data_IF_024800170472
#
_entry.id   IF_024800170472
#
_cell.length_a   1.000
_cell.length_b   1.000
_cell.length_c   1.000
_cell.angle_alpha   90.00
_cell.angle_beta   90.00
_cell.angle_gamma   90.00
#
_symmetry.space_group_name_H-M   'P 1'
#
loop_
_entity.id
_entity.type
_entity.pdbx_description
1 polymer ?
#
# COMPACT_ATOMS: atom_id res chain seq x y z
N UNK A 1 -53.16 37.77 -5.65
CA UNK A 1 -54.44 37.96 -6.34
C UNK A 1 -55.02 36.98 -7.48
N UNK A 2 -55.87 36.82 -7.29
CA UNK A 2 -56.65 35.47 -7.81
C UNK A 2 -56.90 35.71 -9.29
N UNK A 3 -56.49 33.93 -9.61
CA UNK A 3 -57.35 34.19 -10.78
C UNK A 3 -57.38 32.29 -10.38
N UNK A 4 -59.06 32.02 -10.83
CA UNK A 4 -59.73 30.94 -10.55
C UNK A 4 -60.00 29.48 -11.01
N UNK A 5 -59.91 28.24 -10.93
CA UNK A 5 -60.33 26.92 -11.76
C UNK A 5 -61.53 27.37 -12.16
N UNK A 6 -61.77 26.23 -13.31
CA UNK A 6 -62.84 25.26 -13.45
C UNK A 6 -62.42 24.22 -13.95
N UNK A 7 -62.56 23.15 -13.39
CA UNK A 7 -63.59 22.13 -12.94
C UNK A 7 -63.92 21.32 -14.69
N UNK A 8 -63.83 19.81 -14.12
CA UNK A 8 -65.32 18.86 -14.29
C UNK A 8 -64.29 17.43 -15.07
N UNK A 9 -64.41 16.31 -14.67
CA UNK A 9 -64.13 15.20 -14.84
C UNK A 9 -65.73 14.63 -15.41
N UNK A 10 -65.97 13.38 -15.81
CA UNK A 10 -65.36 11.62 -16.10
C UNK A 10 -65.46 11.31 -17.55
N UNK A 11 -65.52 10.41 -17.78
CA UNK A 11 -66.17 9.29 -18.86
C UNK A 11 -65.25 8.38 -19.53
N UNK A 12 -64.81 7.34 -18.64
CA UNK A 12 -65.65 5.55 -18.85
C UNK A 12 -65.00 5.20 -20.22
N UNK A 13 -65.07 4.11 -19.61
CA UNK A 13 -64.14 2.54 -20.31
C UNK A 13 -65.00 2.79 -21.70
N UNK A 14 -64.07 2.05 -22.72
CA UNK A 14 -64.84 0.96 -23.81
C UNK A 14 -63.32 -0.21 -23.97
N UNK A 15 -64.09 -1.13 -23.47
CA UNK A 15 -62.93 -2.67 -23.59
C UNK A 15 -62.91 -2.65 -25.21
N UNK A 16 -61.69 -2.88 -26.27
CA UNK A 16 -61.81 -4.09 -27.20
C UNK A 16 -60.58 -4.74 -26.71
N UNK A 17 -61.19 -6.11 -27.13
CA UNK A 17 -60.76 -7.32 -26.95
C UNK A 17 -59.81 -7.39 -28.43
N UNK A 18 -58.94 -7.80 -28.92
CA UNK A 18 -57.91 -7.81 -29.68
C UNK A 18 -56.86 -9.05 -29.10
N UNK A 19 -56.77 -9.89 -29.90
CA UNK A 19 -55.91 -11.20 -29.83
C UNK A 19 -54.79 -11.45 -29.96
N UNK A 20 -54.09 -12.18 -29.31
CA UNK A 20 -52.63 -12.53 -28.89
C UNK A 20 -51.92 -13.08 -30.40
N UNK A 21 -50.61 -12.60 -30.39
CA UNK A 21 -49.85 -13.06 -31.09
C UNK A 21 -48.29 -12.92 -30.04
N UNK A 22 -48.21 -14.52 -29.52
CA UNK A 22 -46.89 -14.20 -29.08
C UNK A 22 -45.76 -14.80 -29.91
N UNK A 23 -44.98 -13.64 -30.42
CA UNK A 23 -43.41 -13.65 -30.95
C UNK A 23 -42.68 -13.88 -29.57
N UNK A 24 -42.23 -16.14 -29.70
CA UNK A 24 -41.32 -16.00 -28.78
C UNK A 24 -39.73 -15.66 -29.49
N UNK A 25 -39.44 -14.60 -28.83
CA UNK A 25 -37.98 -14.64 -28.54
C UNK A 25 -37.20 -15.55 -27.25
N UNK A 26 -36.47 -16.64 -28.17
CA UNK A 26 -35.33 -17.43 -27.23
C UNK A 26 -34.53 -16.50 -26.73
N UNK A 27 -34.54 -16.26 -25.46
CA UNK A 27 -33.39 -15.69 -24.75
C UNK A 27 -32.96 -16.84 -23.89
N UNK A 28 -31.33 -17.79 -24.66
CA UNK A 28 -30.78 -18.17 -23.85
C UNK A 28 -31.12 -18.38 -22.40
N UNK A 29 -31.35 -18.76 -21.20
CA UNK A 29 -31.28 -18.62 -20.02
C UNK A 29 -29.44 -19.14 -19.67
N UNK A 30 -28.73 -18.43 -19.93
CA UNK A 30 -27.28 -19.50 -19.15
C UNK A 30 -27.19 -19.43 -17.94
N UNK A 31 -27.09 -20.62 -17.34
CA UNK A 31 -27.75 -20.91 -15.92
C UNK A 31 -26.08 -20.04 -14.66
N UNK A 32 -26.41 -20.24 -14.23
CA UNK A 32 -26.14 -18.79 -12.86
C UNK A 32 -24.68 -19.41 -12.69
N UNK A 33 -23.97 -18.93 -12.61
CA UNK A 33 -22.16 -19.39 -11.96
C UNK A 33 -22.81 -20.36 -11.07
N UNK A 34 -22.77 -21.64 -10.66
CA UNK A 34 -22.23 -21.99 -9.70
C UNK A 34 -20.64 -22.23 -8.90
N UNK A 35 -20.41 -21.10 -8.05
CA UNK A 35 -19.10 -21.11 -7.22
C UNK A 35 -19.37 -22.78 -6.64
N UNK A 36 -18.44 -23.92 -7.16
CA UNK A 36 -18.17 -24.94 -6.29
C UNK A 36 -16.81 -24.89 -5.42
N UNK A 37 -17.08 -24.17 -4.27
CA UNK A 37 -16.31 -24.86 -2.94
C UNK A 37 -15.67 -25.95 -2.82
N UNK A 38 -14.40 -26.36 -3.27
CA UNK A 38 -13.66 -27.69 -2.65
C UNK A 38 -12.66 -27.34 -1.66
N UNK A 39 -12.77 -27.61 -0.94
CA UNK A 39 -12.11 -28.23 0.57
C UNK A 39 -10.79 -28.76 0.42
N UNK A 40 -10.01 -28.24 0.17
CA UNK A 40 -8.23 -29.46 -0.23
C UNK A 40 -7.66 -29.48 1.19
N UNK A 41 -7.52 -30.49 1.97
CA UNK A 41 -6.57 -30.98 2.97
C UNK A 41 -5.54 -30.64 2.72
N UNK A 42 -4.65 -30.04 3.16
CA UNK A 42 -3.40 -29.12 3.14
C UNK A 42 -2.70 -30.75 3.49
N UNK A 43 -1.89 -31.24 2.25
CA UNK A 43 -0.91 -32.21 3.14
C UNK A 43 0.95 -31.93 3.59
N UNK A 44 0.43 -32.60 5.12
CA UNK A 44 1.75 -32.09 5.44
C UNK A 44 2.77 -32.96 4.47
N UNK A 45 3.72 -32.06 4.71
CA UNK A 45 5.04 -32.85 3.66
C UNK A 45 5.58 -33.69 4.31
N UNK A 46 5.67 -34.88 4.97
CA UNK A 46 6.28 -35.29 5.66
C UNK A 46 7.43 -36.11 4.72
N UNK A 47 8.49 -36.32 4.77
CA UNK A 47 10.07 -36.57 4.43
C UNK A 47 9.55 -38.23 4.75
N UNK A 48 10.45 -38.75 3.97
CA UNK A 48 10.25 -40.16 3.69
C UNK A 48 11.70 -40.35 2.65
N UNK A 49 12.22 -41.21 3.36
CA UNK A 49 13.68 -41.73 2.72
C UNK A 49 13.40 -43.34 2.21
N UNK A 50 13.08 -43.51 0.80
CA UNK A 50 13.44 -44.87 0.28
C UNK A 50 12.75 -46.51 0.92
N UNK A 51 12.90 -47.32 -0.35
CA UNK A 51 13.49 -48.05 -1.19
C UNK A 51 12.66 -48.63 -1.92
N UNK A 52 13.07 -49.09 -3.38
CA UNK A 52 13.01 -50.10 -4.37
C UNK A 52 11.43 -49.75 -5.15
N UNK A 53 11.27 -49.83 -6.62
CA UNK A 53 10.10 -50.51 -7.60
C UNK A 53 9.12 -50.66 -7.75
N UNK A 54 8.11 -49.99 -9.00
CA UNK A 54 8.75 -49.45 -10.28
C UNK A 54 8.19 -49.94 -11.08
N UNK A 55 8.28 -49.11 -13.10
CA UNK A 55 7.81 -49.89 -13.30
C UNK A 55 7.16 -48.38 -14.56
N UNK A 56 7.28 -47.78 -15.18
CA UNK A 56 7.06 -46.67 -16.18
C UNK A 56 6.25 -47.26 -16.98
N UNK A 57 5.47 -45.93 -17.87
CA UNK A 57 5.90 -46.15 -19.38
C UNK A 57 5.81 -44.52 -19.64
N UNK A 58 6.59 -44.55 -20.85
CA UNK A 58 7.00 -43.42 -21.26
C UNK A 58 6.03 -42.27 -22.04
N UNK A 59 6.46 -41.05 -20.91
CA UNK A 59 5.72 -40.13 -21.57
C UNK A 59 6.56 -39.09 -21.94
N UNK A 60 6.66 -38.71 -23.14
CA UNK A 60 7.40 -37.84 -24.18
C UNK A 60 7.59 -36.37 -23.48
N UNK A 61 8.82 -35.87 -22.80
CA UNK A 61 8.93 -34.73 -21.93
C UNK A 61 9.55 -33.94 -23.33
N UNK A 62 8.84 -33.20 -24.22
CA UNK A 62 9.63 -31.48 -25.02
C UNK A 62 10.29 -31.27 -24.11
N UNK A 63 11.64 -31.45 -23.87
CA UNK A 63 12.42 -30.37 -23.11
C UNK A 63 12.38 -28.75 -23.48
N UNK A 64 11.79 -28.22 -23.07
CA UNK A 64 11.67 -26.94 -22.97
C UNK A 64 13.12 -26.05 -22.84
N UNK A 65 13.98 -25.46 -23.61
CA UNK A 65 14.90 -24.84 -23.14
C UNK A 65 15.07 -24.38 -21.75
N UNK A 66 15.76 -25.25 -21.15
CA UNK A 66 16.37 -24.56 -19.70
C UNK A 66 16.95 -22.96 -20.30
N UNK A 67 16.72 -22.21 -19.89
CA UNK A 67 17.41 -20.93 -20.74
C UNK A 67 18.14 -21.01 -18.72
N UNK A 68 19.39 -21.02 -19.21
CA UNK A 68 20.70 -20.54 -18.40
C UNK A 68 20.13 -19.70 -17.17
N UNK A 69 19.20 -19.87 -16.08
CA UNK A 69 18.45 -18.81 -15.24
C UNK A 69 20.24 -19.14 -14.28
N UNK A 70 20.96 -17.72 -14.24
CA UNK A 70 22.07 -17.90 -13.51
C UNK A 70 21.49 -17.57 -11.86
N UNK A 71 21.84 -18.84 -10.76
CA UNK A 71 21.06 -18.86 -9.56
C UNK A 71 21.36 -17.55 -8.85
N UNK A 72 20.78 -16.72 -8.55
CA UNK A 72 20.67 -15.32 -7.94
C UNK A 72 20.45 -14.23 -8.25
N UNK A 73 20.39 -14.02 -9.20
CA UNK A 73 20.09 -13.00 -9.62
C UNK A 73 19.01 -12.59 -10.15
N UNK A 74 18.33 -11.44 -9.77
CA UNK A 74 17.34 -10.90 -9.97
C UNK A 74 16.86 -9.34 -10.93
N UNK A 75 16.17 -9.40 -11.21
CA UNK A 75 15.75 -7.88 -12.71
C UNK A 75 14.75 -7.20 -11.67
N UNK A 76 14.96 -5.85 -11.51
CA UNK A 76 13.66 -5.45 -11.50
C UNK A 76 13.24 -4.58 -12.51
N UNK A 77 11.91 -4.48 -13.14
CA UNK A 77 11.56 -3.78 -14.18
C UNK A 77 10.15 -2.79 -13.16
N UNK A 78 10.52 -1.41 -13.02
CA UNK A 78 9.43 -0.35 -12.57
C UNK A 78 9.33 0.78 -13.25
N UNK A 79 7.76 1.38 -12.96
CA UNK A 79 8.25 2.56 -13.60
C UNK A 79 8.08 3.76 -12.32
N UNK A 80 8.06 5.07 -12.62
CA UNK A 80 7.40 6.09 -11.98
C UNK A 80 7.22 7.10 -12.86
N UNK A 81 5.91 7.20 -12.50
CA UNK A 81 4.84 7.99 -12.87
C UNK A 81 4.05 9.52 -12.33
N UNK A 82 4.54 10.54 -12.46
CA UNK A 82 4.37 11.59 -12.01
C UNK A 82 2.42 12.14 -12.72
N UNK A 83 1.50 12.29 -11.88
CA UNK A 83 0.14 12.49 -12.25
C UNK A 83 -0.51 13.48 -11.30
N UNK A 84 -1.28 14.24 -11.97
CA UNK A 84 -1.89 15.58 -11.24
C UNK A 84 -2.10 14.97 -9.78
N UNK A 85 -2.93 13.72 -9.31
CA UNK A 85 -3.38 12.89 -7.94
C UNK A 85 -2.04 12.02 -6.91
N UNK A 86 -1.07 12.09 -7.82
CA UNK A 86 0.20 11.73 -7.33
C UNK A 86 1.10 10.98 -8.12
N UNK A 87 2.35 10.57 -7.46
CA UNK A 87 3.75 9.88 -8.35
C UNK A 87 3.31 8.19 -7.93
N UNK A 88 2.91 7.57 -8.66
CA UNK A 88 2.57 5.92 -9.30
C UNK A 88 4.11 5.27 -9.40
N UNK A 89 4.05 4.19 -8.73
CA UNK A 89 4.93 3.01 -9.05
C UNK A 89 4.54 2.03 -9.56
N UNK A 90 5.20 1.53 -10.29
CA UNK A 90 4.69 0.34 -11.07
C UNK A 90 5.89 -0.58 -10.54
N UNK A 91 6.04 -1.47 -10.19
CA UNK A 91 7.29 -2.59 -9.70
C UNK A 91 6.77 -3.95 -9.76
N UNK A 92 7.82 -4.91 -10.51
CA UNK A 92 8.07 -6.12 -10.76
C UNK A 92 9.42 -6.86 -10.25
N UNK A 93 9.55 -7.57 -9.30
CA UNK A 93 10.65 -8.48 -9.39
C UNK A 93 10.83 -9.97 -9.96
N UNK A 94 11.69 -10.36 -10.50
CA UNK A 94 11.64 -11.71 -11.06
C UNK A 94 13.39 -12.11 -11.59
N UNK A 95 13.04 -13.13 -12.17
CA UNK A 95 14.22 -13.44 -12.74
C UNK A 95 14.56 -12.59 -14.07
N UNK A 96 15.74 -12.11 -15.03
CA UNK A 96 15.78 -11.85 -15.82
C UNK A 96 14.97 -12.49 -17.02
N UNK A 97 15.00 -13.36 -17.28
CA UNK A 97 14.23 -14.28 -18.39
C UNK A 97 12.93 -13.76 -18.02
N UNK A 98 12.16 -13.92 -17.41
CA UNK A 98 10.81 -13.71 -17.35
C UNK A 98 10.24 -12.42 -17.48
N UNK A 99 11.00 -11.26 -17.02
CA UNK A 99 11.10 -10.27 -17.34
C UNK A 99 10.94 -9.28 -18.45
N UNK A 100 12.16 -9.80 -19.24
CA UNK A 100 12.67 -9.26 -20.40
C UNK A 100 11.56 -9.22 -21.67
N UNK A 101 10.41 -10.21 -21.80
CA UNK A 101 9.15 -10.07 -23.09
C UNK A 101 8.41 -9.04 -22.07
N UNK A 102 8.49 -8.16 -21.01
CA UNK A 102 7.52 -7.30 -20.76
C UNK A 102 7.90 -6.10 -20.54
N UNK A 103 9.01 -5.53 -20.84
CA UNK A 103 9.26 -4.45 -21.27
C UNK A 103 8.68 -4.01 -22.42
N UNK A 104 8.33 -4.10 -23.33
CA UNK A 104 7.43 -3.75 -24.19
C UNK A 104 6.00 -3.25 -23.85
N UNK A 105 5.36 -4.25 -23.10
CA UNK A 105 3.75 -4.02 -22.37
C UNK A 105 3.96 -3.04 -21.27
N UNK A 106 4.99 -2.85 -20.86
CA UNK A 106 5.23 -2.22 -19.74
C UNK A 106 5.38 -0.43 -20.35
N UNK A 107 6.27 -0.23 -21.48
CA UNK A 107 6.25 1.40 -21.62
C UNK A 107 5.03 1.67 -22.23
N UNK A 108 4.17 0.46 -22.92
CA UNK A 108 2.73 0.72 -23.69
C UNK A 108 1.73 0.91 -22.52
N UNK A 109 2.07 0.15 -21.18
CA UNK A 109 1.44 0.62 -19.80
C UNK A 109 1.51 2.48 -19.11
N UNK A 110 3.04 2.11 -19.30
CA UNK A 110 3.23 3.77 -18.75
C UNK A 110 2.77 5.35 -19.79
N UNK A 111 2.68 4.62 -20.80
CA UNK A 111 2.44 5.80 -21.73
C UNK A 111 0.95 6.09 -22.08
N UNK A 112 0.11 4.97 -21.56
CA UNK A 112 -1.11 5.27 -21.61
C UNK A 112 -1.82 5.38 -19.83
N UNK A 113 -1.03 5.69 -18.98
CA UNK A 113 -1.07 5.63 -17.77
C UNK A 113 -2.26 6.30 -17.55
N UNK A 114 -3.21 6.24 -16.69
CA UNK A 114 -4.44 7.19 -16.58
C UNK A 114 -5.23 6.73 -15.30
N UNK A 115 -5.17 7.31 -14.45
CA UNK A 115 -5.91 6.96 -13.14
C UNK A 115 -7.51 7.57 -13.19
N UNK A 116 -8.62 6.90 -12.93
CA UNK A 116 -9.79 7.34 -12.21
C UNK A 116 -9.63 8.05 -11.12
N UNK A 117 -9.92 9.79 -11.72
CA UNK A 117 -10.34 10.37 -10.91
C UNK A 117 -10.59 10.49 -9.50
N UNK A 118 -12.15 9.72 -9.35
CA UNK A 118 -12.71 9.48 -8.34
C UNK A 118 -12.08 8.51 -7.58
N UNK A 119 -11.30 7.23 -7.80
CA UNK A 119 -11.55 6.14 -7.01
C UNK A 119 -9.49 6.12 -6.52
N UNK A 120 -9.12 7.06 -7.58
CA UNK A 120 -7.20 7.20 -7.70
C UNK A 120 -6.64 6.01 -8.10
N UNK A 121 -7.44 5.25 -8.67
CA UNK A 121 -6.82 3.72 -9.28
C UNK A 121 -6.43 3.87 -10.37
N UNK A 122 -5.76 3.08 -11.00
CA UNK A 122 -5.20 2.53 -12.23
C UNK A 122 -6.73 2.10 -13.28
N UNK A 123 -6.87 2.89 -14.42
CA UNK A 123 -7.96 3.04 -14.91
C UNK A 123 -7.49 2.58 -16.71
N UNK A 124 -6.18 2.03 -17.14
CA UNK A 124 -5.29 2.24 -18.11
C UNK A 124 -6.00 1.25 -19.16
N UNK A 125 -6.34 1.43 -20.30
CA UNK A 125 -6.49 0.07 -21.31
C UNK A 125 -4.75 -0.71 -21.13
N UNK A 126 -4.88 -2.15 -20.72
CA UNK A 126 -3.47 -3.10 -20.60
C UNK A 126 -3.94 -3.49 -21.95
N UNK A 127 -2.31 -4.10 -22.15
CA UNK A 127 -1.87 -4.86 -23.33
C UNK A 127 -2.40 -5.94 -23.29
N UNK A 128 -2.78 -6.81 -24.61
CA UNK A 128 -3.74 -8.00 -24.12
C UNK A 128 -3.11 -9.09 -23.25
N UNK A 129 -4.28 -9.37 -22.90
CA UNK A 129 -4.13 -10.87 -21.61
C UNK A 129 -3.51 -10.41 -20.39
N UNK A 130 -3.48 -8.83 -20.44
CA UNK A 130 -2.61 -8.70 -18.71
C UNK A 130 -4.36 -8.33 -18.11
N UNK A 131 -3.95 -8.04 -16.44
CA UNK A 131 -5.53 -8.42 -15.78
C UNK A 131 -5.05 -6.85 -15.02
N UNK A 132 -5.98 -6.22 -14.25
CA UNK A 132 -5.99 -4.97 -13.07
C UNK A 132 -6.46 -6.23 -12.28
N UNK A 133 -5.79 -6.27 -11.19
CA UNK A 133 -6.57 -6.62 -10.03
C UNK A 133 -6.73 -5.61 -8.91
N UNK A 134 -7.77 -5.32 -8.37
CA UNK A 134 -7.97 -3.94 -7.33
C UNK A 134 -7.11 -4.23 -6.40
N UNK A 135 -6.19 -3.80 -5.15
CA UNK A 135 -6.19 -3.70 -4.19
C UNK A 135 -6.41 -2.59 -3.33
N UNK A 136 -6.33 -3.02 -1.75
CA UNK A 136 -6.64 -2.02 -0.71
C UNK A 136 -6.03 -1.82 0.39
N UNK A 137 -4.55 -1.87 0.22
CA UNK A 137 -3.11 -1.98 1.24
C UNK A 137 -2.50 -1.12 0.45
N UNK A 138 -1.59 -1.07 0.78
CA UNK A 138 0.25 -0.42 -0.08
C UNK A 138 0.04 0.00 -1.50
N UNK A 139 0.03 -0.78 -2.08
CA UNK A 139 -0.19 -1.57 -2.98
C UNK A 139 -2.20 -1.21 -3.58
N UNK A 140 -2.25 -0.37 -4.35
CA UNK A 140 -3.92 0.36 -4.94
C UNK A 140 -4.46 -0.77 -6.16
N UNK A 141 -3.28 -1.51 -6.87
CA UNK A 141 -3.51 -2.45 -7.55
C UNK A 141 -2.31 -3.91 -8.20
N UNK A 142 -2.78 -4.58 -8.28
CA UNK A 142 -1.34 -5.47 -9.37
C UNK A 142 -2.03 -5.49 -10.47
N UNK A 143 -1.38 -5.36 -11.72
CA UNK A 143 -0.99 -5.31 -13.14
C UNK A 143 -0.82 -6.95 -13.07
N UNK A 144 -1.06 -7.77 -14.06
CA UNK A 144 -0.90 -9.25 -13.50
C UNK A 144 -0.58 -9.62 -15.27
N UNK A 145 0.81 -9.83 -15.65
CA UNK A 145 1.08 -10.20 -17.20
C UNK A 145 0.31 -11.59 -17.62
N UNK A 146 0.44 -11.61 -19.11
CA UNK A 146 -0.05 -12.84 -19.55
C UNK A 146 0.04 -14.47 -18.96
N UNK A 147 -0.45 -14.94 -19.49
CA UNK A 147 0.16 -16.80 -18.54
C UNK A 147 1.10 -16.98 -19.08
N UNK A 148 1.48 -16.50 -20.66
CA UNK A 148 3.01 -17.56 -21.42
C UNK A 148 4.12 -16.79 -20.57
N UNK A 149 3.89 -15.32 -19.51
CA UNK A 149 5.13 -15.00 -18.84
C UNK A 149 5.00 -15.71 -17.24
N UNK A 150 3.88 -16.34 -16.94
CA UNK A 150 4.12 -17.07 -15.91
C UNK A 150 3.39 -16.03 -14.61
N UNK A 151 2.64 -14.73 -15.62
CA UNK A 151 1.26 -14.34 -14.42
C UNK A 151 2.16 -13.55 -13.40
N UNK A 152 3.64 -12.57 -13.87
CA UNK A 152 4.00 -11.57 -13.30
C UNK A 152 3.65 -10.84 -12.73
N UNK A 153 3.70 -10.28 -11.58
CA UNK A 153 2.63 -9.25 -10.58
C UNK A 153 3.41 -7.94 -10.50
N UNK A 154 3.02 -6.67 -11.41
CA UNK A 154 3.44 -5.46 -11.46
C UNK A 154 3.01 -4.98 -10.20
N UNK A 155 3.19 -4.45 -9.01
CA UNK A 155 2.51 -3.87 -7.82
C UNK A 155 2.52 -2.59 -8.30
N UNK A 156 1.26 -1.83 -7.48
CA UNK A 156 0.95 -0.17 -8.29
C UNK A 156 0.48 0.14 -7.22
N UNK A 157 1.75 1.06 -6.21
CA UNK A 157 1.45 2.16 -4.85
C UNK A 157 1.86 3.74 -5.63
N UNK A 158 0.55 3.75 -4.78
CA UNK A 158 0.81 6.06 -5.01
C UNK A 158 1.44 6.29 -3.52
N UNK A 159 2.54 7.09 -3.92
CA UNK A 159 3.27 8.33 -3.31
C UNK A 159 2.59 9.90 -3.53
N UNK A 160 2.93 10.29 -2.41
CA UNK A 160 2.70 12.06 -2.52
C UNK A 160 3.70 12.51 -3.64
N UNK A 161 3.43 14.00 -5.18
CA UNK A 161 4.17 14.81 -5.52
C UNK A 161 5.19 15.09 -4.88
N UNK A 162 6.72 15.24 -5.02
CA UNK A 162 7.33 16.29 -3.86
C UNK A 162 6.74 17.93 -5.11
N UNK A 163 7.32 18.70 -4.09
CA UNK A 163 7.44 20.01 -5.20
C UNK A 163 8.04 20.07 -6.28
N UNK A 164 7.80 20.71 -7.29
CA UNK A 164 8.49 20.56 -8.41
C UNK A 164 10.62 20.64 -8.28
N UNK A 165 10.87 21.49 -7.44
CA UNK A 165 12.09 21.86 -7.27
C UNK A 165 12.84 20.14 -6.69
N UNK A 166 12.02 19.50 -5.83
CA UNK A 166 12.61 18.56 -5.04
C UNK A 166 12.69 17.71 -6.23
N UNK A 167 11.95 17.67 -7.26
CA UNK A 167 11.56 16.58 -8.14
C UNK A 167 12.80 15.49 -8.57
N UNK A 168 14.24 15.69 -8.66
CA UNK A 168 15.09 15.45 -8.95
C UNK A 168 15.93 14.77 -7.97
N UNK A 169 16.01 14.85 -6.67
CA UNK A 169 16.15 14.67 -5.57
C UNK A 169 15.11 13.25 -5.35
N UNK A 170 14.20 13.45 -5.30
CA UNK A 170 12.38 12.20 -5.04
C UNK A 170 13.43 11.26 -6.02
N UNK A 171 13.54 11.49 -7.53
CA UNK A 171 13.64 10.85 -8.77
C UNK A 171 14.41 9.98 -7.85
N UNK A 172 15.99 10.13 -7.70
CA UNK A 172 17.50 9.95 -7.09
C UNK A 172 17.06 8.67 -6.50
N UNK A 173 16.55 9.32 -4.89
CA UNK A 173 16.16 8.27 -3.67
C UNK A 173 15.40 7.05 -4.39
N UNK A 174 13.97 7.48 -4.79
CA UNK A 174 13.64 6.22 -5.57
C UNK A 174 14.33 4.85 -6.13
N UNK A 175 14.93 5.65 -7.46
CA UNK A 175 15.91 4.77 -8.31
C UNK A 175 17.11 4.48 -7.35
N UNK A 176 17.61 4.94 -6.21
CA UNK A 176 18.95 4.38 -5.60
C UNK A 176 18.42 2.91 -4.70
N UNK A 177 16.92 3.22 -4.15
CA UNK A 177 16.15 2.30 -3.21
C UNK A 177 15.91 1.05 -3.65
N UNK A 178 15.67 0.63 -5.52
CA UNK A 178 15.95 -0.22 -6.30
C UNK A 178 16.82 -1.06 -6.42
N UNK A 179 17.89 0.42 -6.55
CA UNK A 179 19.20 -0.53 -7.00
C UNK A 179 19.85 -0.99 -5.97
N UNK A 180 19.34 -0.78 -4.81
CA UNK A 180 20.13 -1.16 -3.53
C UNK A 180 19.89 -2.68 -3.27
N UNK A 181 18.35 -2.68 -3.88
CA UNK A 181 17.52 -4.15 -3.76
C UNK A 181 17.93 -5.35 -4.61
N UNK A 182 19.13 -4.43 -5.50
CA UNK A 182 19.63 -5.50 -6.45
C UNK A 182 21.08 -5.40 -6.25
N UNK A 183 21.72 -4.58 -4.89
CA UNK A 183 23.24 -4.89 -4.61
C UNK A 183 23.93 -4.00 -5.37
N UNK A 184 22.95 -2.85 -6.20
CA UNK A 184 23.63 -1.73 -7.27
C UNK A 184 24.48 -1.08 -6.60
N UNK A 185 25.93 -0.49 -6.94
CA UNK A 185 25.67 1.15 -6.53
C UNK A 185 25.19 2.18 -6.86
N UNK A 186 24.94 3.02 -5.97
CA UNK A 186 24.26 4.26 -5.94
C UNK A 186 24.30 5.11 -7.70
N UNK A 187 23.42 5.83 -7.73
CA UNK A 187 23.50 6.56 -8.98
C UNK A 187 23.54 8.00 -7.85
N UNK A 188 24.10 8.90 -9.22
CA UNK A 188 24.40 10.32 -8.53
C UNK A 188 22.89 11.24 -9.78
N UNK A 189 23.20 12.82 -9.21
CA UNK A 189 22.00 13.04 -9.82
C UNK A 189 22.79 13.49 -11.69
N UNK A 190 23.99 13.51 -11.59
CA UNK A 190 24.45 13.44 -13.00
C UNK A 190 24.27 11.70 -14.10
N UNK A 191 23.81 11.36 -13.76
CA UNK A 191 23.74 9.70 -14.21
C UNK A 191 22.81 9.44 -14.10
N UNK A 192 21.34 9.86 -13.27
CA UNK A 192 20.33 9.23 -13.04
C UNK A 192 19.51 9.12 -14.54
N UNK A 193 19.24 10.50 -15.30
CA UNK A 193 18.34 10.06 -15.88
C UNK A 193 19.07 9.26 -17.57
N UNK A 194 20.19 9.02 -17.54
CA UNK A 194 20.62 8.50 -18.77
C UNK A 194 20.86 7.23 -18.49
N UNK A 195 20.43 6.42 -16.82
CA UNK A 195 19.97 5.46 -16.60
C UNK A 195 18.69 4.65 -16.55
N UNK A 196 17.72 5.98 -17.23
CA UNK A 196 16.42 5.39 -17.33
C UNK A 196 15.65 5.61 -18.61
N UNK A 197 14.29 5.17 -19.06
CA UNK A 197 13.73 5.32 -19.94
C UNK A 197 12.79 6.16 -19.86
N UNK A 198 13.13 6.94 -20.20
CA UNK A 198 12.02 8.59 -20.13
C UNK A 198 10.67 7.98 -21.27
N UNK A 199 9.76 8.50 -20.79
CA UNK A 199 8.38 7.91 -21.60
C UNK A 199 7.68 8.97 -21.57
N UNK A 200 7.54 10.11 -22.52
CA UNK A 200 6.73 11.21 -22.35
C UNK A 200 5.31 10.68 -22.64
N UNK A 201 4.55 11.39 -22.15
CA UNK A 201 2.77 10.97 -21.88
C UNK A 201 2.19 12.21 -22.10
N UNK A 202 1.19 12.31 -23.09
CA UNK A 202 0.47 13.65 -23.79
C UNK A 202 -0.41 14.10 -22.69
N UNK A 203 0.10 16.07 -22.45
CA UNK A 203 -0.38 16.30 -21.49
C UNK A 203 0.12 16.50 -19.57
N UNK A 204 1.21 15.34 -19.95
CA UNK A 204 1.71 15.57 -18.53
C UNK A 204 2.86 16.91 -18.62
N UNK A 205 3.24 17.15 -17.67
CA UNK A 205 4.23 19.04 -17.80
C UNK A 205 5.62 17.88 -16.96
N UNK A 206 6.07 16.72 -16.28
CA UNK A 206 6.75 15.99 -16.12
C UNK A 206 6.90 14.61 -17.04
N UNK A 207 8.13 13.96 -17.49
CA UNK A 207 8.37 12.98 -17.98
C UNK A 207 7.39 11.31 -17.00
N UNK A 208 7.22 10.58 -17.40
CA UNK A 208 7.67 9.07 -16.74
C UNK A 208 8.98 8.19 -17.01
N UNK A 209 9.56 7.53 -15.61
CA UNK A 209 10.08 7.09 -16.07
C UNK A 209 10.31 5.19 -15.74
N UNK A 210 11.31 4.57 -16.57
CA UNK A 210 11.15 3.22 -16.38
C UNK A 210 12.65 3.33 -15.82
N UNK A 211 12.86 2.44 -14.69
CA UNK A 211 13.50 1.70 -14.16
C UNK A 211 14.20 0.46 -14.69
N UNK A 212 15.20 -0.21 -14.65
CA UNK A 212 15.37 -1.41 -15.57
C UNK A 212 16.75 -1.72 -14.94
N UNK A 213 16.84 -2.58 -14.63
CA UNK A 213 18.24 -3.36 -13.69
C UNK A 213 18.61 -4.62 -13.37
N UNK A 214 19.50 -5.11 -13.34
CA UNK A 214 20.06 -7.10 -12.68
C UNK A 214 21.16 -6.65 -11.91
N UNK A 215 20.82 -7.60 -10.61
CA UNK A 215 21.42 -7.58 -9.75
C UNK A 215 21.60 -8.77 -8.85
N UNK A 216 22.92 -9.04 -8.13
CA UNK A 216 22.56 -10.35 -6.69
C UNK A 216 22.08 -9.98 -6.05
N UNK A 217 20.80 -9.23 -5.53
CA UNK A 217 20.17 -8.86 -4.61
C UNK A 217 18.86 -9.66 -4.69
N UNK A 218 17.86 -9.72 -3.75
CA UNK A 218 16.94 -10.66 -3.69
C UNK A 218 15.66 -9.42 -4.53
N UNK A 219 16.10 -8.22 -4.65
CA UNK A 219 14.60 -7.83 -5.44
C UNK A 219 13.57 -7.02 -4.62
N UNK A 220 13.57 -7.77 -2.92
CA UNK A 220 12.99 -7.81 -2.17
C UNK A 220 13.60 -6.46 -1.54
N UNK A 221 12.38 -5.89 -0.36
CA UNK A 221 12.54 -5.14 0.62
C UNK A 221 13.05 -5.58 1.76
N UNK A 222 14.55 -5.48 1.70
CA UNK A 222 15.28 -6.20 3.17
C UNK A 222 15.80 -5.04 4.21
N UNK A 223 14.75 -5.49 5.45
CA UNK A 223 15.25 -4.46 6.55
C UNK A 223 16.99 -4.78 6.75
N UNK A 224 17.39 -4.00 5.92
CA UNK A 224 18.72 -3.23 6.41
C UNK A 224 19.91 -2.29 5.79
N UNK A 225 20.52 -1.72 6.51
CA UNK A 225 21.30 -0.44 6.99
C UNK A 225 21.59 -0.28 5.43
N UNK A 226 21.75 0.92 4.80
CA UNK A 226 23.08 1.28 3.96
C UNK A 226 24.06 1.04 4.55
N UNK A 227 25.24 0.37 4.14
CA UNK A 227 26.71 -0.17 4.80
C UNK A 227 27.48 1.47 3.65
N UNK A 228 28.04 1.85 4.63
CA UNK A 228 29.33 3.19 4.20
C UNK A 228 30.27 2.62 3.42
N UNK A 229 30.75 3.33 2.71
CA UNK A 229 32.16 3.27 1.68
C UNK A 229 33.25 2.61 2.91
N UNK A 230 34.03 1.78 1.69
CA UNK A 230 35.72 0.98 2.44
C UNK A 230 36.45 2.29 2.72
N UNK A 231 36.91 2.33 4.02
CA UNK A 231 37.86 3.11 4.69
C UNK A 231 39.15 2.04 4.71
N UNK A 232 40.51 2.47 4.24
CA UNK A 232 41.51 1.72 3.94
C UNK A 232 42.22 0.76 5.61
N UNK A 233 42.75 -0.08 5.18
CA UNK A 233 43.80 -0.31 6.34
C UNK A 233 44.71 -0.05 6.68
N UNK A 234 45.34 0.56 7.65
CA UNK A 234 47.04 0.72 8.18
C UNK A 234 46.94 -0.20 9.63
N UNK A 235 47.99 -1.13 8.94
CA UNK A 235 49.13 -1.68 9.70
C UNK A 235 49.15 -0.84 11.10
N UNK A 236 49.15 -1.22 12.11
CA UNK A 236 50.73 -3.18 12.67
C UNK A 236 50.24 -3.00 14.17
N UNK A 237 51.06 -3.60 14.88
CA UNK A 237 50.84 -4.85 15.93
C UNK A 237 51.23 -4.65 17.40
N UNK A 238 50.65 -5.31 18.16
CA UNK A 238 51.00 -5.92 19.31
C UNK A 238 50.56 -7.61 19.81
N UNK A 239 50.54 -8.71 19.60
CA UNK A 239 50.85 -10.03 20.30
C UNK A 239 51.35 -9.96 22.06
N UNK A 240 51.08 -11.04 22.56
CA UNK A 240 50.45 -11.37 23.40
C UNK A 240 50.77 -11.65 24.23
N UNK A 241 50.68 -12.74 25.77
CA UNK A 241 50.08 -14.10 26.09
C UNK A 241 49.22 -14.60 27.25
N UNK A 242 48.45 -15.55 27.23
CA UNK A 242 48.13 -16.45 27.92
C UNK A 242 46.94 -16.78 28.73
N UNK A 243 45.31 -17.53 28.41
CA UNK A 243 44.94 -18.87 29.09
C UNK A 243 45.42 -18.76 30.28
N UNK A 244 44.68 -19.74 31.35
CA UNK A 244 43.37 -20.70 30.67
C UNK A 244 42.27 -20.62 32.01
N UNK A 245 40.75 -21.13 31.32
CA UNK A 245 39.46 -21.58 31.81
C UNK A 245 39.55 -22.32 33.48
N UNK A 246 38.89 -22.54 34.18
CA UNK A 246 37.32 -22.98 34.19
C UNK A 246 36.57 -22.60 35.65
N UNK A 247 35.52 -23.01 35.66
CA UNK A 247 33.93 -22.52 35.82
C UNK A 247 33.24 -22.31 37.37
N UNK A 248 32.08 -22.43 37.20
CA UNK A 248 30.89 -22.57 38.84
C UNK A 248 30.69 -21.43 39.07
N UNK A 249 29.45 -20.99 39.69
CA UNK A 249 28.77 -20.31 40.69
C UNK A 249 28.09 -19.09 39.93
N UNK A 250 26.67 -19.26 40.35
CA UNK A 250 25.77 -17.75 39.97
C UNK A 250 25.16 -18.11 41.00
N UNK A 251 24.81 -16.81 41.92
CA UNK A 251 23.74 -15.71 42.35
C UNK A 251 24.18 -14.51 41.81
N UNK A 252 22.70 -13.88 41.39
CA UNK A 252 22.34 -12.34 41.74
C UNK A 252 23.38 -11.33 42.26
N UNK A 253 23.35 -10.07 41.75
CA UNK A 253 22.92 -8.86 41.82
C UNK A 253 23.71 -7.98 41.15
N UNK A 254 22.96 -6.59 40.64
CA UNK A 254 23.35 -5.86 40.18
C UNK A 254 24.53 -5.12 39.64
N UNK A 255 24.65 -4.90 38.34
CA UNK A 255 25.27 -3.51 37.44
C UNK A 255 25.73 -3.16 36.61
N UNK A 256 25.34 -2.40 35.40
CA UNK A 256 26.19 -1.41 34.47
C UNK A 256 26.20 -2.53 32.99
N UNK A 257 25.12 -2.13 32.17
CA UNK A 257 25.53 -2.74 30.73
C UNK A 257 26.12 -1.23 30.12
N UNK A 258 27.32 -1.45 29.07
CA UNK A 258 27.67 0.02 28.27
C UNK A 258 26.97 0.50 27.40
N UNK A 259 27.09 1.72 27.15
CA UNK A 259 26.39 2.29 25.83
C UNK A 259 26.93 1.51 24.87
N UNK A 260 26.04 1.45 23.74
CA UNK A 260 25.68 0.40 22.51
C UNK A 260 25.66 2.06 21.75
N UNK A 261 26.24 3.09 21.43
CA UNK A 261 26.35 3.80 19.82
C UNK A 261 26.38 2.90 18.94
N UNK A 262 24.84 2.86 18.74
CA UNK A 262 24.79 1.84 17.04
C UNK A 262 24.26 3.48 16.61
N UNK A 263 25.02 4.07 15.08
CA UNK A 263 24.01 4.58 14.50
C UNK A 263 22.74 4.89 14.18
N UNK A 264 21.69 5.21 14.49
CA UNK A 264 20.30 4.86 14.29
C UNK A 264 20.21 5.19 12.33
N UNK A 265 19.68 4.47 11.85
CA UNK A 265 19.09 4.87 10.20
C UNK A 265 18.24 5.88 10.34
N UNK A 266 17.33 6.67 11.02
CA UNK A 266 16.40 6.85 11.88
C UNK A 266 16.66 8.58 11.35
N UNK A 267 17.31 8.96 11.13
CA UNK A 267 18.06 10.32 11.22
C UNK A 267 17.31 11.44 10.22
N UNK A 268 16.71 11.34 9.47
CA UNK A 268 15.92 11.82 8.51
C UNK A 268 13.84 11.84 8.60
N UNK A 269 13.52 11.14 10.00
CA UNK A 269 12.22 11.31 10.09
C UNK A 269 11.55 12.07 11.15
N UNK A 270 11.15 13.01 11.47
CA UNK A 270 10.66 13.50 12.44
C UNK A 270 10.24 12.64 13.71
N UNK A 271 10.67 12.54 14.61
CA UNK A 271 10.95 11.75 15.60
C UNK A 271 9.97 12.22 16.48
N UNK A 272 8.69 11.41 16.97
CA UNK A 272 7.33 11.72 17.87
C UNK A 272 7.59 11.75 19.30
N UNK A 273 7.40 12.44 20.31
CA UNK A 273 7.40 12.63 21.65
C UNK A 273 5.94 12.67 21.40
N UNK A 274 5.59 11.66 22.80
CA UNK A 274 4.04 11.76 23.32
C UNK A 274 3.90 11.14 24.07
N UNK A 275 2.78 11.33 25.20
CA UNK A 275 2.27 10.23 26.53
C UNK A 275 1.70 9.02 26.09
N UNK A 276 2.01 7.71 26.55
CA UNK A 276 0.96 6.84 25.96
C UNK A 276 -0.19 6.96 26.60
N UNK A 277 -1.64 7.18 26.47
CA UNK A 277 -2.59 6.64 27.12
C UNK A 277 -2.45 5.17 27.76
N UNK A 278 -2.87 5.32 29.12
CA UNK A 278 -3.22 4.04 30.01
C UNK A 278 -4.53 3.03 29.19
N UNK A 279 -3.59 1.77 29.29
CA UNK A 279 -4.21 0.83 28.50
C UNK A 279 -3.77 0.68 27.00
N UNK A 280 -2.96 1.41 27.01
CA UNK A 280 -2.58 1.21 25.44
C UNK A 280 -0.85 0.89 25.21
N UNK A 281 -0.79 -0.03 24.22
CA UNK A 281 0.92 -0.45 23.87
C UNK A 281 1.38 -0.49 22.72
N UNK A 282 2.45 0.26 23.08
CA UNK A 282 3.32 0.43 21.70
C UNK A 282 3.33 -1.03 20.64
N UNK A 283 2.90 -0.84 19.28
CA UNK A 283 2.67 -1.84 18.35
C UNK A 283 3.71 -2.24 17.46
N UNK A 284 3.58 -2.67 16.47
CA UNK A 284 5.31 -2.97 15.88
C UNK A 284 4.58 -1.68 14.36
N UNK A 285 6.03 -0.81 14.21
CA UNK A 285 5.90 -0.01 13.35
C UNK A 285 5.83 -0.38 12.12
N UNK A 286 5.68 0.42 11.73
CA UNK A 286 5.87 0.09 9.74
C UNK A 286 6.69 1.23 9.42
N UNK A 287 7.40 1.32 7.87
CA UNK A 287 8.25 2.37 7.47
C UNK A 287 7.58 3.35 7.12
N UNK A 288 5.81 3.72 7.41
CA UNK A 288 5.45 4.48 6.63
C UNK A 288 4.93 5.55 8.27
N UNK A 289 4.72 4.74 8.74
CA UNK A 289 3.70 5.38 9.93
C UNK A 289 4.98 5.75 11.21
N UNK A 290 4.68 6.86 11.87
CA UNK A 290 5.55 7.63 13.48
C UNK A 290 5.69 6.78 14.15
N UNK A 291 4.25 6.15 14.72
CA UNK A 291 3.85 5.36 15.27
C UNK A 291 2.50 4.69 15.38
N UNK A 292 2.79 3.28 16.28
CA UNK A 292 1.37 2.61 16.01
C UNK A 292 1.32 1.92 17.72
N UNK A 293 0.29 1.95 17.71
CA UNK A 293 -0.19 1.98 19.20
C UNK A 293 -1.27 0.81 19.21
N UNK A 294 -1.23 0.01 20.21
CA UNK A 294 -2.41 -1.19 20.15
C UNK A 294 -3.33 -0.91 21.40
N UNK A 295 -4.58 -1.01 21.45
CA UNK A 295 -5.54 -1.01 22.29
C UNK A 295 -5.93 -2.21 22.86
N UNK A 296 -5.92 -2.24 23.99
CA UNK A 296 -6.79 -3.81 24.14
C UNK A 296 -7.46 -3.87 25.47
N UNK A 297 -8.73 -3.52 25.33
CA UNK A 297 -10.17 -3.43 26.69
C UNK A 297 -10.70 -4.38 26.64
N UNK A 298 -11.86 -4.11 27.75
CA UNK A 298 -12.94 -5.37 27.80
C UNK A 298 -13.73 -4.94 26.36
N UNK A 299 -13.76 -3.99 25.92
CA UNK A 299 -14.78 -3.89 24.56
C UNK A 299 -14.10 -4.45 23.49
N UNK A 300 -12.69 -4.79 23.50
CA UNK A 300 -12.43 -5.34 22.16
C UNK A 300 -10.90 -4.44 22.00
N UNK A 301 -10.37 -4.75 20.64
CA UNK A 301 -9.08 -4.47 19.97
C UNK A 301 -9.52 -3.21 19.20
N UNK A 302 -8.43 -2.51 19.42
CA UNK A 302 -7.98 -1.14 18.56
C UNK A 302 -6.83 -0.99 18.14
N UNK A 303 -6.71 -0.02 17.39
CA UNK A 303 -5.05 0.31 16.42
C UNK A 303 -4.79 1.62 16.25
N UNK A 304 -3.91 2.33 16.66
CA UNK A 304 -4.04 3.90 16.71
C UNK A 304 -2.74 3.65 15.44
N UNK A 305 -2.61 4.88 14.62
CA UNK A 305 -2.01 5.04 13.81
C UNK A 305 -1.48 6.57 13.69
N UNK A 306 -0.27 6.96 13.61
CA UNK A 306 0.35 8.24 13.35
C UNK A 306 1.35 8.11 12.28
N UNK A 307 0.83 9.24 11.00
CA UNK A 307 1.32 8.95 9.75
C UNK A 307 1.19 10.49 9.36
N UNK A 308 2.47 11.01 8.42
CA UNK A 308 2.38 12.57 7.94
C UNK A 308 2.25 12.39 6.34
N UNK A 309 1.18 13.64 5.78
CA UNK A 309 0.94 13.20 4.60
C UNK A 309 0.43 14.87 4.66
N UNK A 310 0.17 14.95 3.03
CA UNK A 310 -0.66 16.23 2.64
C UNK A 310 -2.12 16.57 2.76
N UNK A 311 -2.54 17.29 3.54
CA UNK A 311 -4.08 17.88 3.68
C UNK A 311 -5.10 17.43 2.68
N UNK A 312 -5.61 16.91 2.35
CA UNK A 312 -7.27 16.54 1.49
C UNK A 312 -8.27 16.25 1.82
N UNK A 313 -9.04 17.17 2.90
CA UNK A 313 -10.06 16.68 3.47
C UNK A 313 -11.21 15.85 2.59
N UNK A 314 -11.53 16.05 1.61
CA UNK A 314 -13.03 15.49 0.33
C UNK A 314 -11.52 13.93 0.09
N UNK A 315 -10.71 13.74 -0.18
CA UNK A 315 -10.47 13.11 -1.18
C UNK A 315 -9.79 11.50 0.10
N UNK A 316 -9.37 12.20 1.21
CA UNK A 316 -9.03 11.32 2.43
C UNK A 316 -10.50 11.10 3.03
N UNK A 317 -11.60 11.72 3.13
CA UNK A 317 -13.01 11.38 3.66
C UNK A 317 -13.76 10.07 2.66
N UNK A 318 -13.12 10.34 1.25
CA UNK A 318 -13.94 9.40 0.87
C UNK A 318 -12.88 8.09 0.98
N UNK A 319 -11.86 7.98 0.90
CA UNK A 319 -10.96 6.72 0.83
C UNK A 319 -11.10 6.04 2.11
N UNK A 320 -11.30 6.92 3.43
CA UNK A 320 -11.56 6.34 4.61
C UNK A 320 -12.82 5.47 4.60
N UNK A 321 -13.82 6.16 3.94
CA UNK A 321 -15.41 5.31 3.77
C UNK A 321 -15.63 4.74 3.12
N UNK A 322 -14.66 4.40 2.04
CA UNK A 322 -14.15 3.34 0.84
C UNK A 322 -13.44 2.03 1.81
N UNK A 323 -12.68 2.20 2.64
CA UNK A 323 -12.00 1.33 3.34
C UNK A 323 -12.80 0.31 4.25
N UNK A 324 -13.94 1.80 5.34
CA UNK A 324 -14.91 1.02 6.00
C UNK A 324 -15.82 0.51 5.59
N UNK A 325 -16.69 0.89 4.66
CA UNK A 325 -17.73 0.48 4.25
C UNK A 325 -17.52 -0.86 3.19
N UNK A 326 -16.62 -0.60 2.65
CA UNK A 326 -16.05 -1.31 1.21
C UNK A 326 -16.95 -0.87 -0.16
N UNK A 327 -17.49 0.21 0.02
CA UNK A 327 -18.34 0.33 -0.87
C UNK A 327 -17.53 1.27 -2.09
N UNK A 328 -17.72 0.56 -3.86
CA UNK A 328 -16.68 1.09 -4.51
C UNK A 328 -17.23 2.27 -5.37
N UNK A 329 -18.29 2.21 -4.74
CA UNK A 329 -19.80 3.62 -5.77
C UNK A 329 -19.19 4.97 -5.13
N UNK A 330 -18.40 5.81 -5.42
CA UNK A 330 -18.18 6.86 -4.91
C UNK A 330 -19.39 8.22 -4.71
N UNK A 331 -20.31 7.57 -5.80
CA UNK A 331 -21.75 8.55 -5.70
C UNK A 331 -22.35 8.19 -4.31
N UNK A 332 -22.60 6.80 -4.29
CA UNK A 332 -23.21 6.65 -2.46
C UNK A 332 -22.20 7.14 -1.19
N UNK A 333 -20.97 7.48 -1.31
CA UNK A 333 -20.30 7.73 -0.47
C UNK A 333 -20.32 9.11 -0.03
N UNK A 334 -20.56 10.09 -1.31
CA UNK A 334 -20.63 11.57 -1.19
C UNK A 334 -21.48 12.14 -0.10
N UNK A 335 -22.67 11.65 -0.17
CA UNK A 335 -23.40 11.95 1.08
C UNK A 335 -23.13 11.93 2.91
N UNK A 336 -22.06 10.78 2.77
CA UNK A 336 -21.60 10.49 4.05
C UNK A 336 -19.93 11.32 3.93
N UNK A 337 -19.81 11.49 3.14
CA UNK A 337 -18.05 12.40 2.84
C UNK A 337 -18.61 13.88 3.45
N UNK A 338 -19.63 14.67 2.76
CA UNK A 338 -19.85 15.55 3.12
C UNK A 338 -20.31 15.79 4.11
N UNK A 339 -21.47 14.72 5.00
CA UNK A 339 -21.55 15.38 6.32
C UNK A 339 -20.97 14.82 7.08
N UNK A 340 -19.60 13.82 6.89
CA UNK A 340 -18.67 14.10 8.02
C UNK A 340 -16.89 15.13 7.94
N UNK A 341 -17.64 16.00 7.13
CA UNK A 341 -16.97 16.87 6.55
C UNK A 341 -17.61 18.28 7.38
N UNK A 342 -18.93 18.44 7.27
CA UNK A 342 -19.98 19.50 7.77
C UNK A 342 -19.25 19.16 9.59
N UNK A 343 -19.70 18.22 10.00
CA UNK A 343 -19.64 17.71 11.32
C UNK A 343 -18.46 17.61 11.85
N UNK A 344 -17.03 17.63 11.38
CA UNK A 344 -15.89 17.50 11.73
C UNK A 344 -15.84 18.68 13.04
N UNK A 345 -15.00 18.49 14.05
CA UNK A 345 -14.90 18.52 15.42
C UNK A 345 -13.53 19.45 15.23
N UNK A 346 -13.31 20.68 15.47
CA UNK A 346 -11.76 21.81 15.33
C UNK A 346 -11.39 21.21 16.72
N UNK A 347 -10.11 21.62 17.11
CA UNK A 347 -10.13 21.78 19.03
C UNK A 347 -8.67 22.04 18.88
N UNK A 348 -7.85 22.86 19.86
CA UNK A 348 -6.82 23.46 19.88
C UNK A 348 -5.47 22.24 20.38
N UNK A 349 -4.54 22.08 19.66
CA UNK A 349 -3.35 21.46 20.07
C UNK A 349 -2.29 22.62 19.96
N UNK A 350 -1.34 22.80 21.06
CA UNK A 350 -0.44 23.89 21.56
C UNK A 350 -1.36 24.89 20.89
N UNK A 351 -0.63 25.74 19.77
CA UNK A 351 -1.24 26.66 18.75
C UNK A 351 -1.51 26.45 17.82
N UNK A 352 -1.52 25.18 17.47
CA UNK A 352 -2.26 24.32 15.80
C UNK A 352 -3.84 24.51 16.44
N UNK A 353 -4.33 24.09 15.35
CA UNK A 353 -6.06 23.75 15.22
C UNK A 353 -6.03 22.51 14.90
N UNK A 354 -6.14 21.02 15.37
CA UNK A 354 -6.77 20.21 14.88
C UNK A 354 -8.32 20.02 14.02
N UNK A 355 -8.11 18.98 13.45
CA UNK A 355 -9.67 18.80 13.27
C UNK A 355 -9.88 17.26 13.49
N UNK A 356 -11.27 17.12 13.89
CA UNK A 356 -11.47 15.41 14.21
C UNK A 356 -12.63 14.67 13.58
N UNK A 357 -12.25 13.84 12.71
CA UNK A 357 -13.18 13.36 11.59
C UNK A 357 -13.98 11.79 12.52
N UNK A 358 -15.24 11.94 12.35
CA UNK A 358 -15.78 10.59 13.02
C UNK A 358 -16.52 10.04 11.30
N UNK A 359 -15.65 8.41 11.32
CA UNK A 359 -16.12 7.78 10.21
C UNK A 359 -17.09 6.24 10.37
N UNK A 360 -18.14 6.10 10.49
CA UNK A 360 -18.91 4.74 10.57
C UNK A 360 -19.17 3.64 9.72
N UNK A 361 -19.07 2.90 9.41
CA UNK A 361 -19.89 2.40 8.75
C UNK A 361 -21.35 1.46 8.48
N UNK A 362 -21.54 1.88 9.75
CA UNK A 362 -23.32 1.74 10.20
C UNK A 362 -23.84 2.16 11.52
N UNK A 363 -24.24 2.61 12.56
CA UNK A 363 -24.90 3.03 14.05
C UNK A 363 -24.39 2.04 14.82
N UNK A 364 -24.51 0.33 14.68
CA UNK A 364 -24.69 -0.89 14.75
C UNK A 364 -22.94 -0.81 15.82
N UNK A 365 -23.11 -0.89 16.96
CA UNK A 365 -22.22 -1.02 18.25
C UNK A 365 -21.06 -1.73 17.88
N UNK A 366 -21.23 -2.65 17.14
CA UNK A 366 -19.87 -3.74 16.46
C UNK A 366 -19.73 -3.22 15.05
N UNK A 367 -20.41 -2.16 14.53
CA UNK A 367 -20.02 -1.99 12.86
C UNK A 367 -18.66 -1.03 13.11
N UNK A 368 -17.54 -1.53 12.35
CA UNK A 368 -15.94 -0.31 12.19
C UNK A 368 -16.45 0.69 12.20
N UNK A 369 -15.47 1.23 13.22
CA UNK A 369 -15.25 3.26 13.00
C UNK A 369 -14.13 3.57 12.78
N UNK A 370 -13.62 4.80 12.10
CA UNK A 370 -12.46 5.46 12.41
C UNK A 370 -12.67 6.81 12.93
N UNK A 371 -12.12 7.26 14.02
CA UNK A 371 -11.81 7.88 14.29
C UNK A 371 -10.10 9.02 13.65
N UNK A 372 -10.06 9.67 13.01
CA UNK A 372 -9.38 10.58 11.96
C UNK A 372 -9.03 11.63 12.81
N UNK A 373 -7.85 12.34 13.37
CA UNK A 373 -7.47 13.81 13.53
C UNK A 373 -6.34 13.98 12.54
N UNK A 374 -6.29 15.36 11.82
CA UNK A 374 -5.67 15.68 10.90
C UNK A 374 -5.19 17.17 11.56
N UNK A 375 -3.72 17.27 11.97
CA UNK A 375 -3.26 17.98 12.80
C UNK A 375 -2.06 18.69 11.74
N UNK A 376 -2.25 20.35 11.64
CA UNK A 376 -0.57 20.67 10.84
C UNK A 376 0.41 20.63 11.52
N UNK A 377 1.06 20.42 10.35
CA UNK A 377 2.78 20.69 11.18
C UNK A 377 3.09 21.94 11.01
N UNK A 378 4.47 22.21 11.42
CA UNK A 378 5.00 23.91 11.02
C UNK A 378 5.71 23.53 9.61
N UNK A 379 5.55 22.77 8.94
CA UNK A 379 5.46 22.88 7.26
C UNK A 379 3.61 22.62 6.93
N UNK A 380 3.53 23.64 6.80
CA UNK A 380 2.00 24.16 5.96
C UNK A 380 1.35 23.15 4.98
N UNK A 381 2.12 22.47 4.15
CA UNK A 381 2.12 21.35 3.56
C UNK A 381 1.46 19.78 4.13
N UNK A 382 2.13 20.04 5.57
CA UNK A 382 2.13 18.57 5.66
C UNK A 382 1.18 18.46 7.09
N UNK A 383 0.64 17.42 7.05
CA UNK A 383 -0.03 17.06 8.60
C UNK A 383 0.00 15.78 9.08
N UNK A 384 -0.83 15.67 10.50
CA UNK A 384 0.15 14.38 11.08
C UNK A 384 -1.43 13.82 10.81
N UNK A 385 -1.92 12.66 10.78
CA UNK A 385 -2.77 11.75 10.80
C UNK A 385 -2.84 10.96 11.96
N UNK A 386 -3.68 10.99 13.30
CA UNK A 386 -3.82 10.39 14.06
C UNK A 386 -5.25 9.58 13.67
N UNK A 387 -4.88 8.12 13.14
CA UNK A 387 -5.90 7.68 13.00
C UNK A 387 -6.66 6.19 13.98
N UNK A 388 -7.66 6.07 14.63
CA UNK A 388 -7.99 5.19 15.74
C UNK A 388 -8.83 4.00 14.59
N UNK A 389 -8.79 2.89 14.55
CA UNK A 389 -9.43 2.13 14.06
C UNK A 389 -9.76 0.97 15.01
N UNK A 390 -11.34 0.85 15.07
CA UNK A 390 -11.85 -0.46 16.34
C UNK A 390 -13.47 -0.31 15.66
N UNK A 391 -14.18 -1.06 16.28
CA UNK A 391 -15.52 -1.02 16.21
C UNK A 391 -16.18 -0.08 17.41
N UNK A 392 -17.26 0.39 16.80
CA UNK A 392 -17.94 2.17 17.01
C UNK A 392 -17.97 2.15 18.59
N UNK A 393 -18.20 0.78 19.17
CA UNK A 393 -18.05 1.26 20.86
C UNK A 393 -16.85 1.40 21.59
N UNK A 394 -16.35 0.51 20.87
CA UNK A 394 -14.75 0.64 21.53
C UNK A 394 -14.10 2.17 21.07
N UNK A 395 -14.28 2.59 19.79
CA UNK A 395 -13.97 4.22 19.40
C UNK A 395 -14.44 5.12 19.84
N UNK A 396 -15.60 4.99 20.42
CA UNK A 396 -16.43 5.98 21.19
C UNK A 396 -15.31 5.83 22.50
N UNK A 397 -15.30 4.88 22.96
CA UNK A 397 -14.94 4.97 24.20
C UNK A 397 -13.64 5.16 24.32
N UNK A 398 -12.66 5.11 23.36
CA UNK A 398 -11.26 5.46 23.23
C UNK A 398 -11.10 6.97 22.79
N UNK A 399 -12.36 7.44 22.62
CA UNK A 399 -12.17 9.03 21.84
C UNK A 399 -11.68 9.85 22.87
N UNK A 400 -11.81 10.05 24.33
CA UNK A 400 -11.29 10.87 25.33
C UNK A 400 -9.60 10.67 24.97
N UNK A 401 -9.44 9.34 25.06
CA UNK A 401 -8.43 9.25 25.40
C UNK A 401 -7.23 9.43 23.89
N UNK A 402 -7.63 8.94 22.84
CA UNK A 402 -7.09 10.09 21.66
C UNK A 402 -6.98 11.07 21.59
N UNK A 403 -8.22 11.95 22.10
CA UNK A 403 -7.75 13.48 22.32
C UNK A 403 -6.42 13.82 23.05
N UNK A 404 -6.37 13.25 24.52
CA UNK A 404 -5.00 13.18 25.05
C UNK A 404 -4.47 12.99 24.44
N UNK A 405 -3.81 11.84 23.82
CA UNK A 405 -2.69 11.63 23.31
C UNK A 405 -2.42 12.75 22.07
N UNK A 406 -3.24 12.92 21.64
CA UNK A 406 -2.85 13.86 20.15
C UNK A 406 -2.96 15.06 21.01
N UNK A 407 -3.30 15.33 22.02
CA UNK A 407 -2.35 17.00 22.99
C UNK A 407 -1.31 16.77 23.37
N UNK A 408 -0.41 15.55 23.95
CA UNK A 408 0.79 15.03 23.85
C UNK A 408 1.48 15.33 23.00
N UNK A 409 1.17 15.21 21.61
CA UNK A 409 2.15 14.32 20.48
C UNK A 409 3.37 15.68 20.17
N UNK A 410 4.06 16.25 20.82
CA UNK A 410 5.73 16.88 19.74
C UNK A 410 6.23 15.89 18.23
N UNK A 411 6.58 17.41 17.48
CA UNK A 411 7.81 16.93 16.59
C UNK A 411 8.88 17.40 16.34
N UNK A 412 9.57 16.45 17.20
CA UNK A 412 10.97 16.96 16.82
C UNK A 412 11.77 17.49 15.60
#
# INVERSE_FOLDING_TARGET
MQLRLPLQAPGSRASILFAAIVIFTQIACEPTPQVRVYETSKSESTFVSGPLSGSAPERTSVKTPKTDSTPGTRRILGAIIPADQGCYFLKATDSPERLEPLMADLQAIVENFAIDPQTGRPSNPLPEGWIINPRNDIAIAELISPEATGKIKFTVTALAMPPSQDWQGYLLSNVNRWRGQLKLQDLTAETLISSLVEVPRPGASIPSYIFDAVGTGTGAMSPTPPTGNPATPTSNPATPPSNPATPTGNPANSAASPPLDAPNPSANRPKLDYKLPEGWSVGQGSQFRLATLNIDSKQGRGEVTVSMATDNPQANAMMWFQQLTREPDAKKLEPMVNSALEVAQKFPVGQKQATLYEIRSSEQATAPMLLVVSLPTDNPELHLFIKLIGDNQLASDQKSKLLEFVQSIEIQ
#
